data_IF_886679564071
#
_entry.id   IF_886679564071
#
_cell.length_a   1.000
_cell.length_b   1.000
_cell.length_c   1.000
_cell.angle_alpha   90.00
_cell.angle_beta   90.00
_cell.angle_gamma   90.00
#
_symmetry.space_group_name_H-M   'P 1'
#
loop_
_entity.id
_entity.type
_entity.pdbx_description
1 polymer ?
#
# COMPACT_ATOMS: atom_id res chain seq x y z
N UNK A 1 -3.56 5.59 9.69
CA UNK A 1 -2.63 6.15 8.62
C UNK A 1 -3.55 6.48 7.82
N UNK A 2 -3.24 8.04 6.61
CA UNK A 2 -3.65 8.35 5.46
C UNK A 2 -3.01 7.34 4.00
N UNK A 3 -3.53 7.04 2.86
CA UNK A 3 -3.31 6.46 1.94
C UNK A 3 -1.82 6.75 1.62
N UNK A 4 -1.62 8.10 1.86
CA UNK A 4 -0.23 8.94 1.16
C UNK A 4 0.70 8.17 2.15
N UNK A 5 0.73 8.02 2.97
CA UNK A 5 1.55 7.78 4.49
C UNK A 5 2.07 6.06 4.21
N UNK A 6 1.00 5.58 3.91
CA UNK A 6 1.09 3.69 3.60
C UNK A 6 1.53 3.95 1.89
N UNK A 7 1.59 4.58 1.08
CA UNK A 7 2.69 4.93 0.20
C UNK A 7 3.83 5.02 0.19
N UNK A 8 3.92 6.22 0.66
CA UNK A 8 5.54 6.63 0.95
C UNK A 8 6.03 5.48 1.80
N UNK A 9 5.19 4.72 2.89
CA UNK A 9 6.09 3.95 3.80
C UNK A 9 6.74 2.50 3.13
N UNK A 10 5.60 2.29 1.94
CA UNK A 10 5.75 1.05 1.26
C UNK A 10 6.64 1.59 0.27
N UNK A 11 7.01 2.65 -0.13
CA UNK A 11 7.83 2.97 -1.17
C UNK A 11 9.22 2.67 -1.09
N UNK A 12 9.54 3.34 0.44
CA UNK A 12 10.65 3.10 1.25
C UNK A 12 11.04 1.66 1.35
N UNK A 13 10.33 0.79 1.45
CA UNK A 13 10.60 -0.48 1.29
C UNK A 13 10.72 -1.40 -0.21
N UNK A 14 11.26 -0.20 -1.14
CA UNK A 14 11.44 -0.82 -2.37
C UNK A 14 9.81 -1.36 -3.29
N UNK A 15 8.56 -1.01 -2.91
CA UNK A 15 7.62 -1.29 -3.64
C UNK A 15 7.24 -0.22 -4.77
N UNK A 16 7.19 -0.20 -5.62
CA UNK A 16 6.86 0.50 -6.79
C UNK A 16 5.29 0.81 -7.25
N UNK A 17 4.82 1.75 -7.71
CA UNK A 17 4.01 2.01 -8.37
C UNK A 17 4.07 1.19 -10.05
N UNK A 18 2.79 0.44 -10.25
CA UNK A 18 2.59 0.37 -11.39
C UNK A 18 0.88 0.82 -12.06
N UNK A 19 0.41 0.37 -11.57
CA UNK A 19 -1.30 1.02 -12.05
C UNK A 19 -2.09 1.74 -11.55
N UNK A 20 -3.00 2.29 -11.59
CA UNK A 20 -3.95 2.65 -10.90
C UNK A 20 -5.47 2.23 -11.60
N UNK A 21 -6.32 2.30 -11.03
CA UNK A 21 -7.87 2.00 -11.50
C UNK A 21 -8.77 2.85 -10.32
N UNK A 22 -9.47 3.57 -10.98
CA UNK A 22 -9.94 4.10 -9.93
C UNK A 22 -9.34 4.79 -9.05
N UNK A 23 -9.75 4.80 -7.57
CA UNK A 23 -9.58 5.18 -6.35
C UNK A 23 -8.30 4.41 -6.17
N UNK A 24 -7.87 3.10 -7.10
CA UNK A 24 -6.86 2.14 -6.19
C UNK A 24 -5.60 2.10 -6.56
N UNK A 25 -4.64 2.63 -6.18
CA UNK A 25 -2.99 2.15 -6.32
C UNK A 25 -2.63 0.96 -6.43
N UNK A 26 -1.83 0.42 -7.06
CA UNK A 26 -1.34 -0.95 -7.11
C UNK A 26 0.05 -0.98 -7.22
N UNK A 27 0.85 -1.81 -6.50
CA UNK A 27 2.04 -1.57 -6.39
C UNK A 27 3.06 -3.10 -6.63
N UNK A 28 3.99 -3.11 -6.75
CA UNK A 28 4.88 -4.43 -6.83
C UNK A 28 5.98 -4.61 -6.33
N UNK A 29 6.77 -5.12 -5.90
CA UNK A 29 8.20 -5.58 -5.30
C UNK A 29 9.32 -6.47 -6.39
N UNK A 30 10.53 -6.04 -6.42
CA UNK A 30 10.96 -6.78 -7.37
C UNK A 30 11.43 -8.33 -6.80
N UNK A 31 11.39 -8.31 -5.69
CA UNK A 31 12.21 -9.58 -5.11
C UNK A 31 10.40 -10.34 -4.28
N UNK A 32 9.85 -9.57 -3.96
CA UNK A 32 8.71 -10.16 -3.12
C UNK A 32 7.48 -10.39 -3.94
N UNK A 33 7.14 -11.42 -4.51
CA UNK A 33 5.69 -11.86 -4.95
C UNK A 33 4.84 -11.33 -4.47
N UNK A 34 3.86 -10.90 -5.45
CA UNK A 34 2.16 -9.99 -5.18
C UNK A 34 2.14 -8.72 -5.78
N UNK A 35 1.31 -8.12 -5.43
CA UNK A 35 0.93 -6.93 -5.69
C UNK A 35 0.33 -6.10 -4.20
N UNK A 36 0.46 -5.32 -3.59
CA UNK A 36 -0.22 -4.48 -3.03
C UNK A 36 -1.24 -3.42 -3.63
N UNK A 37 -2.49 -3.13 -3.34
CA UNK A 37 -3.26 -2.36 -3.39
C UNK A 37 -4.07 -1.71 -2.28
N UNK A 38 -3.77 -0.13 -2.93
CA UNK A 38 -4.03 0.90 -1.69
C UNK A 38 -5.04 1.89 -2.29
N UNK A 39 -5.94 1.83 -1.54
CA UNK A 39 -7.15 2.76 -1.71
C UNK A 39 -6.92 3.95 -1.32
N UNK A 40 -7.13 5.04 -2.03
CA UNK A 40 -6.94 6.51 -2.22
C UNK A 40 -8.63 6.91 -1.87
N UNK A 41 -9.22 6.78 -0.79
CA UNK A 41 -10.65 7.44 -0.93
C UNK A 41 -10.30 8.88 -0.14
N UNK A 42 -9.73 9.54 -0.57
CA UNK A 42 -9.70 11.06 -0.45
C UNK A 42 -8.89 10.97 1.25
N UNK A 43 -9.25 12.50 2.20
CA UNK A 43 -8.22 12.46 3.13
C UNK A 43 -8.79 11.56 4.14
N UNK A 44 -9.65 10.62 3.98
CA UNK A 44 -9.89 9.54 5.68
C UNK A 44 -8.80 8.80 5.62
N UNK A 45 -8.71 8.53 6.90
CA UNK A 45 -7.92 7.29 7.27
C UNK A 45 -8.38 5.76 6.58
N UNK A 46 -7.46 5.03 6.38
CA UNK A 46 -7.73 3.74 6.30
C UNK A 46 -8.11 3.04 7.05
N UNK A 47 -9.05 2.01 6.93
CA UNK A 47 -9.68 1.44 8.48
C UNK A 47 -8.39 0.12 8.75
N UNK A 48 -8.60 0.69 9.65
CA UNK A 48 -7.12 -0.51 10.70
C UNK A 48 -6.95 -1.75 9.69
N UNK A 49 -7.87 -2.49 9.61
CA UNK A 49 -7.67 -3.68 9.49
C UNK A 49 -7.17 -4.02 8.11
N UNK A 50 -7.25 -2.61 6.53
CA UNK A 50 -6.68 -2.59 5.61
C UNK A 50 -5.71 -2.26 5.86
N UNK A 51 -5.22 -0.97 6.62
CA UNK A 51 -4.00 -0.57 7.12
C UNK A 51 -3.06 -2.27 7.58
N UNK A 52 -3.01 -2.44 8.28
CA UNK A 52 -2.50 -3.81 8.86
C UNK A 52 -2.13 -4.79 7.82
N UNK A 53 -3.05 -5.31 7.04
CA UNK A 53 -2.99 -6.11 5.90
C UNK A 53 -2.02 -5.92 5.00
N UNK A 54 -1.97 -4.35 4.74
CA UNK A 54 -1.11 -3.95 3.28
C UNK A 54 0.22 -4.26 4.09
N UNK A 55 0.54 -3.61 5.63
CA UNK A 55 1.73 -3.54 6.57
C UNK A 55 2.20 -5.25 6.58
N UNK A 56 1.58 -5.85 6.56
CA UNK A 56 1.70 -7.89 6.63
C UNK A 56 2.26 -8.20 5.26
N UNK A 57 1.57 -7.59 4.13
CA UNK A 57 1.72 -8.00 2.57
C UNK A 57 3.17 -7.42 2.34
N UNK A 58 3.41 -5.78 3.09
CA UNK A 58 4.51 -5.34 2.71
C UNK A 58 5.77 -5.43 3.46
N UNK A 59 5.81 -6.21 4.36
CA UNK A 59 7.02 -6.87 5.34
C UNK A 59 7.49 -5.93 6.10
N UNK A 60 6.25 -4.72 6.65
CA UNK A 60 6.61 -4.21 7.33
C UNK A 60 5.96 -4.18 8.79
N UNK A 61 5.33 -4.99 8.97
CA UNK A 61 4.55 -5.57 10.65
C UNK A 61 4.19 -6.97 10.20
N UNK A 62 4.20 -7.64 11.53
CA UNK A 62 4.05 -9.28 11.60
C UNK A 62 2.59 -9.12 12.40
#
# INVERSE_FOLDING_TARGET
MKAYELEKSIGSNGWYFVRQTGSHKIYKHETISGIIVIPFHGSKDLPKGTEISILKKAGLKK
#
